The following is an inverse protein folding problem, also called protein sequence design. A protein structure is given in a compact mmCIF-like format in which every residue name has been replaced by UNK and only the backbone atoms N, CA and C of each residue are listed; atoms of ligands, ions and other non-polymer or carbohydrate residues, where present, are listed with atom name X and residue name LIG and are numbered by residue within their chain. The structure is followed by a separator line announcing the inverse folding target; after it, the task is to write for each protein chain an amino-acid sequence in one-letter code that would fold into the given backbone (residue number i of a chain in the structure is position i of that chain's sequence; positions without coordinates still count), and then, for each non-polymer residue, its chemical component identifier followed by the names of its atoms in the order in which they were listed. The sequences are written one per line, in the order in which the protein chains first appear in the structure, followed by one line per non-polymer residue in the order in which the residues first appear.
data_IF_664314062748
#
_entry.id   IF_664314062748
#
_cell.length_a   1.000
_cell.length_b   1.000
_cell.length_c   1.000
_cell.angle_alpha   90.00
_cell.angle_beta   90.00
_cell.angle_gamma   90.00
#
_symmetry.space_group_name_H-M   'P 1'
#
loop_
_entity.id
_entity.type
_entity.pdbx_description
1 polymer ?
#
# COMPACT_ATOMS: atom_id res chain seq x y z
N UNK A 1 28.40 6.61 -5.30
CA UNK A 1 27.94 6.56 -3.58
C UNK A 1 27.12 5.06 -4.19
N UNK A 2 27.81 4.27 -3.97
CA UNK A 2 27.26 2.82 -4.28
C UNK A 2 27.96 1.83 -2.71
N UNK A 3 26.97 1.07 -1.93
CA UNK A 3 27.45 0.94 -0.95
C UNK A 3 27.24 1.21 0.01
N UNK A 4 27.00 2.21 0.86
CA UNK A 4 26.94 2.53 2.35
C UNK A 4 26.85 1.65 2.72
N UNK A 5 27.25 0.71 4.05
CA UNK A 5 26.52 0.16 5.14
C UNK A 5 24.93 0.72 5.55
N UNK A 6 24.50 0.17 6.25
CA UNK A 6 23.13 0.30 6.62
C UNK A 6 22.33 1.20 5.79
N UNK A 7 22.51 1.59 4.25
CA UNK A 7 21.68 2.33 3.55
C UNK A 7 21.27 1.55 2.73
N UNK A 8 19.57 1.35 2.76
CA UNK A 8 19.00 0.59 1.69
C UNK A 8 17.96 1.19 0.76
N UNK A 9 17.79 1.23 -0.74
CA UNK A 9 17.10 2.33 -1.02
C UNK A 9 16.24 1.17 -2.07
N UNK A 10 14.88 1.61 -2.72
CA UNK A 10 14.57 0.95 -3.54
C UNK A 10 13.03 1.46 -4.52
N UNK A 11 13.00 1.22 -5.73
CA UNK A 11 12.04 2.21 -6.17
C UNK A 11 12.77 2.47 -7.57
N UNK A 12 12.13 3.90 -8.34
CA UNK A 12 12.80 4.38 -9.43
C UNK A 12 13.48 4.97 -9.20
N UNK A 13 14.24 4.89 -7.69
CA UNK A 13 15.48 5.95 -7.56
C UNK A 13 16.57 4.97 -7.59
N UNK A 14 16.24 3.53 -7.75
CA UNK A 14 17.37 2.45 -7.55
C UNK A 14 17.19 1.92 -9.02
N UNK A 15 16.22 1.19 -9.94
CA UNK A 15 15.92 0.52 -11.00
C UNK A 15 15.04 1.60 -12.03
N UNK A 16 15.50 2.79 -12.19
CA UNK A 16 14.51 3.54 -12.78
C UNK A 16 13.04 3.19 -13.02
N UNK A 17 12.52 4.53 -14.00
CA UNK A 17 11.28 4.40 -13.93
C UNK A 17 10.35 2.96 -13.99
N UNK A 18 9.45 3.16 -13.07
CA UNK A 18 8.48 1.42 -13.27
C UNK A 18 6.85 1.76 -13.37
N UNK A 19 6.21 0.79 -12.80
CA UNK A 19 4.64 0.72 -12.55
C UNK A 19 4.56 0.95 -11.33
N UNK A 20 4.21 1.65 -10.56
CA UNK A 20 3.64 1.98 -9.26
C UNK A 20 3.65 0.70 -8.50
N UNK A 21 3.31 -0.44 -9.12
CA UNK A 21 3.24 -1.77 -8.80
C UNK A 21 5.05 -2.42 -8.41
N UNK A 22 5.34 -2.02 -9.10
CA UNK A 22 7.04 -2.62 -8.85
C UNK A 22 7.04 -1.65 -8.07
N UNK A 23 7.58 -0.33 -7.94
CA UNK A 23 7.60 0.93 -6.82
C UNK A 23 7.68 -0.07 -5.35
N UNK A 24 6.17 -0.15 -5.44
CA UNK A 24 5.55 -0.92 -4.22
C UNK A 24 6.74 -2.03 -3.76
N UNK A 25 7.14 -3.09 -4.72
CA UNK A 25 7.32 -4.13 -4.34
C UNK A 25 8.82 -4.06 -4.36
N UNK A 26 9.63 -3.02 -4.28
CA UNK A 26 10.71 -2.61 -4.52
C UNK A 26 10.61 -2.13 -2.54
N UNK A 27 9.98 -1.09 -2.57
CA UNK A 27 10.09 -0.50 -0.93
C UNK A 27 9.39 -2.00 -0.21
N UNK A 28 8.78 -2.76 -0.24
CA UNK A 28 8.58 -4.16 0.53
C UNK A 28 10.04 -5.13 0.94
N UNK A 29 10.94 -5.16 -0.21
CA UNK A 29 12.09 -5.81 -0.25
C UNK A 29 13.49 -5.02 0.99
N UNK A 30 13.25 -3.81 0.30
CA UNK A 30 13.99 -2.48 1.29
C UNK A 30 13.46 -2.90 2.73
N UNK A 31 12.25 -3.08 2.93
CA UNK A 31 11.88 -3.12 4.30
C UNK A 31 12.36 -3.94 4.97
N UNK A 32 12.08 -5.47 4.47
CA UNK A 32 12.57 -6.70 4.92
C UNK A 32 14.28 -6.87 5.29
N UNK A 33 14.87 -6.21 4.19
CA UNK A 33 16.18 -6.70 4.26
C UNK A 33 16.54 -5.16 5.37
N UNK A 34 15.89 -4.44 5.88
CA UNK A 34 16.04 -3.28 7.03
C UNK A 34 16.07 -4.18 8.15
N UNK A 35 14.77 -4.84 8.07
CA UNK A 35 14.19 -5.18 9.72
C UNK A 35 15.22 -7.04 9.49
N UNK A 36 15.84 -7.37 8.13
CA UNK A 36 16.54 -8.20 8.67
C UNK A 36 18.47 -7.91 9.04
N UNK A 37 18.80 -6.99 8.57
CA UNK A 37 19.39 -6.04 9.02
C UNK A 37 19.81 -5.37 10.40
N UNK A 38 18.49 -4.81 11.03
CA UNK A 38 18.63 -4.85 12.46
C UNK A 38 18.46 -6.19 13.35
N UNK A 39 18.34 -7.43 12.85
CA UNK A 39 18.20 -8.88 13.35
C UNK A 39 16.65 -8.89 13.92
N UNK A 40 15.80 -8.52 13.28
CA UNK A 40 14.68 -8.80 13.51
C UNK A 40 13.86 -9.63 12.23
N UNK A 41 13.15 -10.53 12.49
CA UNK A 41 12.20 -11.09 11.42
C UNK A 41 10.89 -11.31 11.80
N UNK A 42 10.35 -9.81 11.98
CA UNK A 42 8.74 -9.66 11.78
C UNK A 42 8.28 -10.14 10.71
N UNK A 43 6.86 -11.09 11.08
CA UNK A 43 6.07 -11.45 10.25
C UNK A 43 4.82 -10.75 10.40
N UNK A 44 4.32 -10.03 8.89
CA UNK A 44 3.21 -9.10 9.14
C UNK A 44 2.12 -10.22 8.69
N UNK A 45 1.30 -10.70 9.34
CA UNK A 45 -0.14 -11.30 9.26
C UNK A 45 -1.20 -10.74 8.56
N UNK A 46 -1.62 -11.19 7.53
CA UNK A 46 -3.15 -10.57 7.62
C UNK A 46 -4.61 -11.25 6.94
N UNK A 47 -5.33 -11.45 8.67
CA UNK A 47 -6.38 -12.13 8.75
C UNK A 47 -7.86 -11.93 7.82
N UNK A 48 -7.10 -10.84 6.96
CA UNK A 48 -8.49 -10.33 5.93
C UNK A 48 -8.60 -11.23 4.99
N UNK A 49 -9.91 -11.49 4.45
CA UNK A 49 -9.74 -13.07 3.42
C UNK A 49 -9.76 -11.97 1.73
N UNK A 50 -8.41 -12.84 1.09
CA UNK A 50 -8.00 -11.84 0.11
C UNK A 50 -9.31 -12.36 -1.04
N UNK A 51 -9.67 -11.55 -1.41
CA UNK A 51 -10.11 -12.66 -2.69
C UNK A 51 -9.36 -12.30 -4.10
N UNK A 52 -10.02 -13.31 -5.09
CA UNK A 52 -9.15 -13.78 -6.14
C UNK A 52 -9.01 -12.76 -6.69
N UNK A 53 -8.15 -13.14 -7.66
CA UNK A 53 -7.67 -11.78 -9.04
C UNK A 53 -8.29 -11.70 -10.18
N UNK A 54 -9.15 -10.60 -9.88
CA UNK A 54 -9.98 -10.33 -11.02
C UNK A 54 -9.65 -9.47 -12.27
N UNK A 55 -9.65 -9.95 -13.70
CA UNK A 55 -8.93 -9.73 -14.58
C UNK A 55 -9.77 -8.61 -15.81
N UNK A 56 -10.69 -8.77 -14.98
CA UNK A 56 -11.91 -7.93 -15.64
C UNK A 56 -11.82 -6.46 -15.80
N UNK A 57 -11.62 -5.67 -17.01
CA UNK A 57 -11.35 -4.53 -16.83
C UNK A 57 -11.86 -3.57 -16.29
N UNK A 58 -11.63 -2.15 -15.26
CA UNK A 58 -12.27 -1.32 -14.36
C UNK A 58 -12.29 -0.93 -14.72
N UNK A 59 -13.75 -0.44 -14.82
CA UNK A 59 -14.62 0.81 -14.97
C UNK A 59 -14.04 2.04 -14.46
N UNK A 60 -13.35 2.83 -14.97
CA UNK A 60 -12.77 4.10 -14.82
C UNK A 60 -13.90 5.10 -13.48
N UNK A 61 -13.44 5.16 -12.65
CA UNK A 61 -13.85 6.14 -11.53
C UNK A 61 -13.38 6.61 -11.05
N UNK A 62 -13.15 8.28 -10.62
CA UNK A 62 -12.80 9.19 -9.76
C UNK A 62 -12.21 8.88 -8.23
N UNK A 63 -11.31 9.66 -8.00
CA UNK A 63 -10.86 9.10 -6.57
C UNK A 63 -12.76 9.92 -5.79
N UNK A 64 -12.62 9.52 -4.24
CA UNK A 64 -13.44 9.67 -3.65
C UNK A 64 -12.85 10.95 -2.86
N UNK A 65 -13.86 12.33 -2.80
CA UNK A 65 -13.66 13.98 -2.26
C UNK A 65 -14.36 12.99 -0.81
N UNK A 66 -13.30 13.08 0.45
CA UNK A 66 -13.37 12.81 1.66
C UNK A 66 -14.24 14.53 1.79
N UNK A 67 -15.42 14.27 2.65
CA UNK A 67 -15.90 15.34 3.67
C UNK A 67 -14.69 16.07 4.57
N UNK A 68 -14.83 17.34 4.77
CA UNK A 68 -13.90 17.56 5.85
C UNK A 68 -15.16 18.50 6.78
N UNK A 69 -14.61 18.64 8.20
CA UNK A 69 -15.59 19.03 9.16
C UNK A 69 -15.45 20.55 8.96
N UNK A 70 -16.06 21.51 9.53
CA UNK A 70 -15.98 23.02 9.85
C UNK A 70 -14.75 23.62 10.03
N UNK A 71 -13.98 24.13 9.68
CA UNK A 71 -13.11 24.84 10.48
C UNK A 71 -13.35 25.32 11.97
N UNK A 72 -14.37 25.75 12.58
CA UNK A 72 -14.64 26.43 13.49
C UNK A 72 -14.94 25.79 14.28
N UNK A 73 -14.94 24.05 14.16
CA UNK A 73 -15.37 23.23 15.28
C UNK A 73 -13.93 22.89 15.39
N UNK A 74 -13.13 22.62 14.40
CA UNK A 74 -11.46 21.72 14.62
C UNK A 74 -10.65 22.10 15.72
N UNK A 75 -10.94 23.41 16.12
CA UNK A 75 -10.18 24.07 17.09
C UNK A 75 -10.53 23.73 18.72
N UNK A 76 -11.87 23.31 18.43
CA UNK A 76 -12.51 23.26 20.43
C UNK A 76 -11.86 21.93 20.60
N UNK A 77 -11.62 20.81 20.02
CA UNK A 77 -11.65 19.18 20.17
C UNK A 77 -10.17 18.77 19.27
N UNK A 78 -10.23 17.37 19.64
CA UNK A 78 -9.01 16.61 18.71
C UNK A 78 -9.57 15.62 17.84
N UNK A 79 -10.93 15.64 17.53
CA UNK A 79 -12.11 15.03 16.83
C UNK A 79 -10.99 14.65 15.39
N UNK A 80 -11.04 13.94 14.53
CA UNK A 80 -10.96 13.74 13.13
C UNK A 80 -11.12 14.87 11.98
N UNK A 81 -10.77 15.19 11.50
CA UNK A 81 -10.94 16.80 10.92
C UNK A 81 -11.39 16.10 9.27
N UNK A 82 -11.35 15.23 9.07
CA UNK A 82 -11.91 14.03 7.74
C UNK A 82 -13.06 13.59 8.02
N UNK A 83 -14.46 13.55 7.37
CA UNK A 83 -15.39 12.68 7.83
C UNK A 83 -14.69 11.04 7.04
N UNK A 84 -15.09 10.05 7.43
CA UNK A 84 -14.80 8.95 6.81
C UNK A 84 -16.38 8.39 5.78
N UNK A 85 -15.37 7.45 4.93
CA UNK A 85 -16.16 6.98 3.86
C UNK A 85 -17.77 6.60 4.49
N UNK A 86 -18.66 7.28 3.39
CA UNK A 86 -19.76 5.65 3.14
C UNK A 86 -19.52 4.28 2.88
N UNK A 87 -19.96 3.30 3.15
CA UNK A 87 -19.89 2.18 2.49
C UNK A 87 -19.93 2.24 1.46
N UNK A 88 -20.94 3.10 0.54
CA UNK A 88 -20.85 3.06 -0.89
C UNK A 88 -19.59 3.66 -1.59
N UNK A 89 -19.04 5.06 -0.86
CA UNK A 89 -17.95 5.43 -1.51
C UNK A 89 -16.57 4.51 -1.04
N UNK A 90 -16.55 4.06 0.35
CA UNK A 90 -15.92 2.83 0.32
C UNK A 90 -15.23 1.86 -0.81
N UNK A 91 -16.81 0.90 -1.22
CA UNK A 91 -16.94 0.00 -2.34
C UNK A 91 -16.29 0.76 -3.78
N UNK A 92 -16.65 1.91 -4.23
CA UNK A 92 -16.39 2.56 -4.97
C UNK A 92 -14.69 2.60 -5.27
N UNK A 93 -13.92 3.53 -3.92
CA UNK A 93 -13.14 3.50 -3.87
C UNK A 93 -12.04 2.20 -3.89
N UNK A 94 -12.37 0.77 -3.55
CA UNK A 94 -11.86 0.31 -3.65
C UNK A 94 -11.91 -1.05 -4.88
N UNK A 95 -12.67 -0.39 -5.41
CA UNK A 95 -12.83 -0.98 -7.33
C UNK A 95 -11.80 -0.08 -7.76
N UNK A 96 -10.81 0.45 -7.12
CA UNK A 96 -9.74 1.08 -7.61
C UNK A 96 -8.24 0.65 -7.37
N UNK A 97 -8.36 -0.20 -6.71
CA UNK A 97 -7.31 -1.42 -6.67
C UNK A 97 -6.53 -1.97 -7.71
N UNK A 98 -5.16 -1.30 -8.00
CA UNK A 98 -4.14 -1.93 -8.92
C UNK A 98 -3.78 -3.61 -8.84
N UNK A 99 -4.49 -4.07 -7.46
CA UNK A 99 -3.99 -5.74 -6.95
C UNK A 99 -2.68 -5.94 -6.73
N UNK A 100 -1.89 -4.75 -6.58
CA UNK A 100 -0.41 -5.18 -6.13
C UNK A 100 0.07 -6.14 -5.50
N UNK A 101 -0.82 -6.54 -4.52
CA UNK A 101 -0.77 -7.90 -3.70
C UNK A 101 -0.95 -9.06 -4.96
N UNK A 102 -1.62 -9.35 -6.11
CA UNK A 102 -1.66 -10.20 -7.38
C UNK A 102 -0.41 -10.08 -8.90
N UNK A 103 -0.03 -8.63 -9.11
CA UNK A 103 0.42 -8.05 -10.19
C UNK A 103 1.93 -7.80 -9.38
N UNK A 104 2.41 -8.11 -8.23
CA UNK A 104 3.53 -7.48 -7.33
C UNK A 104 4.80 -8.41 -7.74
N UNK A 105 6.15 -8.11 -7.04
CA UNK A 105 7.12 -9.14 -7.35
C UNK A 105 6.92 -9.98 -6.18
N UNK A 106 5.99 -9.96 -5.23
CA UNK A 106 5.69 -10.64 -4.01
C UNK A 106 5.29 -11.73 -4.47
N UNK A 107 4.48 -11.97 -5.78
CA UNK A 107 3.96 -13.33 -6.78
C UNK A 107 5.46 -14.70 -6.86
N UNK A 108 6.42 -13.64 -6.89
CA UNK A 108 7.82 -14.77 -6.41
C UNK A 108 7.78 -15.70 -5.45
N UNK A 109 7.68 -15.13 -4.34
CA UNK A 109 7.15 -16.01 -2.62
C UNK A 109 5.74 -16.06 -2.32
N UNK A 110 5.03 -16.40 -3.93
CA UNK A 110 3.45 -16.98 -3.30
C UNK A 110 2.56 -15.68 -2.81
N UNK A 111 2.51 -14.34 -3.62
CA UNK A 111 1.90 -13.65 -2.90
C UNK A 111 1.75 -13.32 -1.85
N UNK A 112 0.45 -12.26 -1.53
CA UNK A 112 0.03 -12.15 -0.27
C UNK A 112 -0.92 -13.20 -0.38
N UNK A 113 -0.73 -14.76 0.26
CA UNK A 113 -1.28 -15.42 0.48
C UNK A 113 -1.73 -15.65 2.25
N UNK A 114 -0.85 -15.34 2.89
CA UNK A 114 -1.27 -14.83 4.39
C UNK A 114 -0.25 -14.66 5.26
N UNK A 115 1.14 -14.13 4.98
CA UNK A 115 2.45 -13.75 5.67
C UNK A 115 3.01 -12.98 4.71
N UNK A 116 3.73 -12.44 5.23
CA UNK A 116 4.64 -11.23 5.21
C UNK A 116 6.05 -11.28 6.09
#
# INVERSE_FOLDING_TARGET
MENMEGIFAGGDCVTGPATVIRAIAAGKVAAANIDEYLGFHHIIECDAPIPPANYADRPKCGRVQLKERETSLRNADFEPIEYGMSSEEAQQECGRCLRCDHFGFGVFKGGRTTKW
#
